data_IF_971485339235
#
_entry.id   IF_971485339235
#
_cell.length_a   1.000
_cell.length_b   1.000
_cell.length_c   1.000
_cell.angle_alpha   90.00
_cell.angle_beta   90.00
_cell.angle_gamma   90.00
#
_symmetry.space_group_name_H-M   'P 1'
#
loop_
_entity.id
_entity.type
_entity.pdbx_description
1 polymer ?
#
# COMPACT_ATOMS: atom_id res chain seq x y z
N UNK A 1 26.70 17.00 -8.71
CA UNK A 1 26.04 18.16 -8.60
C UNK A 1 24.82 18.42 -7.05
N UNK A 2 24.81 19.72 -7.08
CA UNK A 2 23.93 19.93 -6.41
C UNK A 2 22.14 19.69 -6.30
N UNK A 3 21.68 19.58 -7.96
CA UNK A 3 20.40 19.00 -7.79
C UNK A 3 20.56 17.82 -7.92
N UNK A 4 21.52 16.54 -8.15
CA UNK A 4 21.52 15.54 -8.26
C UNK A 4 21.12 15.35 -6.49
N UNK A 5 22.11 15.56 -5.67
CA UNK A 5 22.34 15.72 -3.78
C UNK A 5 20.66 16.32 -3.69
N UNK A 6 20.14 16.99 -4.31
CA UNK A 6 18.79 17.17 -3.60
C UNK A 6 17.78 16.04 -3.97
N UNK A 7 17.81 15.75 -5.46
CA UNK A 7 16.56 14.53 -5.36
C UNK A 7 17.09 13.10 -4.48
N UNK A 8 17.91 12.83 -4.03
CA UNK A 8 18.68 11.82 -2.97
C UNK A 8 17.86 12.42 -1.58
N UNK A 9 17.54 13.40 -1.59
CA UNK A 9 16.82 14.02 0.09
C UNK A 9 15.33 13.38 0.08
N UNK A 10 14.93 13.76 0.98
CA UNK A 10 13.71 13.19 0.99
C UNK A 10 12.86 14.65 0.41
N UNK A 11 11.70 14.22 0.01
CA UNK A 11 10.69 15.23 -1.02
C UNK A 11 9.36 15.65 -0.32
N UNK A 12 8.93 16.49 0.45
CA UNK A 12 8.21 17.11 1.22
C UNK A 12 6.79 17.13 0.10
N UNK A 13 7.03 17.41 -1.12
CA UNK A 13 6.28 18.20 -2.04
C UNK A 13 5.77 16.48 -2.40
N UNK A 14 6.55 15.70 -3.02
CA UNK A 14 6.30 14.13 -3.70
C UNK A 14 5.50 13.20 -2.40
N UNK A 15 6.25 13.55 -0.89
CA UNK A 15 5.33 12.76 -0.15
C UNK A 15 3.62 13.41 0.31
N UNK A 16 3.51 14.57 0.24
CA UNK A 16 2.29 15.65 0.42
C UNK A 16 1.61 15.17 -0.78
N UNK A 17 1.84 15.11 -1.94
CA UNK A 17 1.29 14.35 -3.38
C UNK A 17 1.03 12.95 -3.10
N UNK A 18 1.75 12.05 -2.69
CA UNK A 18 1.32 10.75 -2.70
C UNK A 18 0.17 10.54 -1.45
N UNK A 19 0.28 11.10 0.16
CA UNK A 19 -0.39 11.34 0.59
C UNK A 19 -1.56 11.74 0.57
N UNK A 20 -1.57 12.19 0.00
CA UNK A 20 -3.11 13.29 -0.81
C UNK A 20 -3.71 12.11 -2.08
N UNK A 21 -3.17 11.61 -2.74
CA UNK A 21 -4.04 10.48 -3.97
C UNK A 21 -3.74 9.65 -3.11
N UNK A 22 -2.98 9.09 -2.05
CA UNK A 22 -3.64 7.62 -1.42
C UNK A 22 -4.69 7.61 -0.56
N UNK A 23 -5.11 8.66 0.23
CA UNK A 23 -5.91 9.41 1.33
C UNK A 23 -7.35 9.64 0.24
N UNK A 24 -7.24 10.19 -0.54
CA UNK A 24 -8.82 9.64 -1.87
C UNK A 24 -8.90 9.20 -2.12
N UNK A 25 -8.11 8.03 -2.79
CA UNK A 25 -8.11 6.71 -3.31
C UNK A 25 -8.99 6.02 -2.44
N UNK A 26 -8.22 5.87 -1.07
CA UNK A 26 -8.90 5.26 0.19
C UNK A 26 -9.94 5.35 0.46
N UNK A 27 -10.46 6.98 0.57
CA UNK A 27 -11.59 7.90 0.92
C UNK A 27 -12.56 6.77 -0.23
N UNK A 28 -12.38 6.69 -1.27
CA UNK A 28 -13.62 6.84 -2.22
C UNK A 28 -13.47 4.94 -2.38
N UNK A 29 -12.80 4.40 -1.89
CA UNK A 29 -12.71 3.06 -1.71
C UNK A 29 -13.83 2.78 -0.36
N UNK A 30 -13.56 3.22 0.89
CA UNK A 30 -14.42 3.45 2.10
C UNK A 30 -15.72 4.05 1.65
N UNK A 31 -16.53 4.99 0.49
CA UNK A 31 -17.07 5.18 0.95
C UNK A 31 -17.95 4.33 -0.31
N UNK A 32 -17.44 4.04 -1.43
CA UNK A 32 -17.89 2.68 -1.86
C UNK A 32 -18.24 1.63 -1.03
N UNK A 33 -17.87 0.99 -0.30
CA UNK A 33 -18.39 -0.30 0.87
C UNK A 33 -19.08 -0.05 1.49
N UNK A 34 -19.14 1.42 1.95
CA UNK A 34 -19.58 1.95 3.31
C UNK A 34 -21.18 1.84 2.14
N UNK A 35 -21.44 2.69 1.70
CA UNK A 35 -22.99 2.46 0.99
C UNK A 35 -23.27 1.53 0.25
N UNK A 36 -22.58 0.52 -0.42
CA UNK A 36 -22.88 -1.24 -0.42
C UNK A 36 -23.78 -1.52 0.51
N UNK A 37 -22.48 -1.40 2.25
CA UNK A 37 -23.28 -2.20 3.46
C UNK A 37 -24.50 -1.83 3.81
N UNK A 38 -24.86 -0.07 3.63
CA UNK A 38 -25.59 0.54 4.16
C UNK A 38 -27.10 -0.29 2.91
N UNK A 39 -26.79 -0.19 2.41
CA UNK A 39 -27.68 -0.86 1.31
C UNK A 39 -28.58 -2.23 1.56
N UNK A 40 -27.35 -3.10 2.49
CA UNK A 40 -27.75 -4.32 2.90
C UNK A 40 -28.38 -4.08 4.20
N UNK A 41 -28.18 -3.32 4.69
CA UNK A 41 -28.69 -3.05 6.25
C UNK A 41 -27.67 -3.31 7.37
N UNK A 42 -25.96 -3.14 6.59
CA UNK A 42 -25.00 -3.35 7.35
C UNK A 42 -24.54 -2.18 7.97
N UNK A 43 -24.74 -1.63 9.59
CA UNK A 43 -24.17 -0.31 9.98
C UNK A 43 -22.70 -0.38 9.95
N UNK A 44 -21.89 0.57 9.38
CA UNK A 44 -20.28 0.52 10.28
C UNK A 44 -19.98 1.74 10.91
N UNK A 45 -19.55 1.37 12.18
CA UNK A 45 -19.40 2.41 13.30
C UNK A 45 -17.91 2.95 13.18
N UNK A 46 -16.66 1.68 12.68
CA UNK A 46 -15.49 1.97 12.67
C UNK A 46 -14.56 2.25 11.10
N UNK A 47 -13.56 2.20 10.56
CA UNK A 47 -13.03 1.84 9.93
C UNK A 47 -12.97 0.19 9.73
N UNK A 48 -12.23 -0.27 11.13
CA UNK A 48 -12.15 -1.73 11.55
C UNK A 48 -13.18 -2.37 11.74
N UNK A 49 -14.31 -1.79 11.56
CA UNK A 49 -15.71 -2.75 11.40
C UNK A 49 -16.01 -3.02 10.13
N UNK A 50 -15.22 -1.99 8.99
CA UNK A 50 -15.85 -2.60 7.84
C UNK A 50 -15.24 -3.23 7.06
N UNK A 51 -13.53 -3.40 7.84
CA UNK A 51 -12.54 -3.99 7.30
C UNK A 51 -12.71 -5.84 7.71
N UNK A 52 -13.42 -6.03 9.23
CA UNK A 52 -13.93 -6.82 9.58
C UNK A 52 -15.24 -7.97 8.74
N UNK A 53 -16.22 -6.89 8.17
CA UNK A 53 -17.49 -7.19 7.68
C UNK A 53 -16.72 -7.94 6.47
N UNK A 54 -16.02 -7.07 5.95
CA UNK A 54 -15.12 -7.19 4.65
C UNK A 54 -14.73 -8.94 5.07
N UNK A 55 -14.08 -9.32 5.81
CA UNK A 55 -13.41 -10.19 6.15
C UNK A 55 -14.28 -11.55 6.42
N UNK A 56 -14.76 -11.27 6.98
CA UNK A 56 -15.92 -12.35 7.19
C UNK A 56 -16.61 -12.88 6.07
N UNK A 57 -16.91 -11.89 5.12
CA UNK A 57 -17.48 -12.16 3.98
C UNK A 57 -18.68 -12.20 3.65
N UNK A 58 -19.40 -12.06 4.53
CA UNK A 58 -21.20 -12.04 5.06
C UNK A 58 -21.60 -10.44 4.56
N UNK A 59 -21.46 -10.05 3.29
CA UNK A 59 -22.37 -8.98 2.31
C UNK A 59 -22.50 -9.76 1.26
N UNK A 60 -23.21 -8.91 0.10
CA UNK A 60 -23.45 -9.15 -1.04
C UNK A 60 -22.64 -7.92 -1.64
N UNK A 61 -22.52 -7.98 -2.81
CA UNK A 61 -22.14 -6.92 -4.00
C UNK A 61 -22.68 -7.21 -5.22
N UNK A 62 -23.17 -5.94 -6.13
CA UNK A 62 -24.11 -5.97 -7.22
C UNK A 62 -22.57 -6.66 -8.41
N UNK A 63 -23.13 -7.01 -9.72
CA UNK A 63 -22.38 -7.19 -10.70
C UNK A 63 -21.36 -6.28 -10.78
N UNK A 64 -21.58 -4.84 -11.34
CA UNK A 64 -20.66 -3.90 -11.40
C UNK A 64 -19.69 -3.39 -10.64
N UNK A 65 -20.18 -3.94 -9.19
CA UNK A 65 -19.13 -3.31 -8.09
C UNK A 65 -17.67 -4.30 -8.66
N UNK A 66 -18.73 -5.83 -8.30
CA UNK A 66 -17.30 -7.01 -8.41
C UNK A 66 -16.80 -6.54 -10.27
N UNK A 67 -17.50 -6.11 -11.16
CA UNK A 67 -16.74 -5.66 -11.75
C UNK A 67 -15.46 -4.57 -11.84
N UNK A 68 -15.88 -3.89 -10.99
CA UNK A 68 -14.66 -2.33 -11.06
C UNK A 68 -13.88 -3.35 -9.86
N UNK A 69 -14.18 -4.16 -8.74
CA UNK A 69 -13.11 -4.69 -8.26
C UNK A 69 -11.84 -5.26 -8.66
N UNK A 70 -12.44 -6.18 -9.14
CA UNK A 70 -12.14 -6.71 -10.27
C UNK A 70 -10.75 -6.32 -11.44
N UNK A 71 -11.51 -4.85 -11.50
CA UNK A 71 -10.76 -4.08 -12.58
C UNK A 71 -9.16 -3.60 -11.69
N UNK A 72 -10.06 -3.26 -10.72
CA UNK A 72 -9.11 -2.40 -9.46
C UNK A 72 -7.80 -3.57 -9.45
N UNK A 73 -7.97 -4.55 -8.69
CA UNK A 73 -7.15 -5.72 -8.34
C UNK A 73 -6.32 -6.37 -10.03
N UNK A 74 -6.41 -6.33 -10.77
CA UNK A 74 -5.97 -6.79 -11.64
C UNK A 74 -4.42 -6.42 -12.29
N UNK A 75 -3.61 -7.05 -12.87
CA UNK A 75 -2.26 -6.36 -13.43
C UNK A 75 -2.13 -5.19 -13.64
N UNK A 76 -2.87 -4.26 -14.01
CA UNK A 76 -2.52 -2.60 -14.51
C UNK A 76 -3.65 -2.15 -13.74
N UNK A 77 -4.89 -2.56 -12.82
CA UNK A 77 -5.22 -1.72 -11.75
C UNK A 77 -4.39 -1.20 -10.94
N UNK A 78 -5.19 -0.37 -9.75
CA UNK A 78 -4.59 0.85 -9.10
C UNK A 78 -4.12 0.30 -8.19
N UNK A 79 -5.23 -0.60 -7.57
CA UNK A 79 -4.95 -2.06 -6.57
C UNK A 79 -4.27 -3.14 -6.42
N UNK A 80 -3.72 -2.67 -7.82
CA UNK A 80 -3.12 -4.48 -8.53
C UNK A 80 -1.71 -4.26 -7.65
N UNK A 81 -1.38 -5.22 -7.67
CA UNK A 81 0.42 -5.78 -7.00
C UNK A 81 1.16 -4.66 -7.54
N UNK A 82 1.29 -4.89 -8.37
CA UNK A 82 2.56 -3.79 -9.15
C UNK A 82 2.47 -2.55 -8.63
N UNK A 83 1.13 -2.02 -9.07
CA UNK A 83 0.87 -0.48 -8.47
C UNK A 83 1.02 0.05 -7.43
N UNK A 84 0.34 -0.66 -6.56
CA UNK A 84 0.32 -0.88 -5.01
C UNK A 84 2.09 -1.07 -4.50
N UNK A 85 2.65 -2.31 -4.78
CA UNK A 85 3.91 -2.45 -4.72
C UNK A 85 4.40 -1.07 -4.94
N UNK A 86 4.39 -0.66 -6.23
CA UNK A 86 5.56 0.58 -6.40
C UNK A 86 5.20 2.24 -5.67
N UNK A 87 4.05 2.12 -5.67
CA UNK A 87 3.65 3.12 -4.77
C UNK A 87 3.90 3.41 -2.99
N UNK A 88 3.90 2.18 -2.44
CA UNK A 88 4.74 1.66 -0.76
C UNK A 88 5.60 2.21 -1.16
N UNK A 89 7.00 1.62 -2.92
CA UNK A 89 8.01 1.33 -2.22
C UNK A 89 8.69 3.19 -2.34
N UNK A 90 7.92 3.62 -3.35
CA UNK A 90 8.12 4.89 -4.04
C UNK A 90 7.77 5.67 -2.69
N UNK A 91 6.56 5.60 -1.48
CA UNK A 91 6.84 6.64 -0.84
C UNK A 91 7.84 6.04 0.50
N UNK A 92 7.95 5.10 0.14
CA UNK A 92 9.05 4.84 1.37
C UNK A 92 10.44 5.54 1.22
N UNK A 93 11.04 5.34 -0.19
CA UNK A 93 12.14 6.19 -0.47
C UNK A 93 11.90 7.65 -0.60
N UNK A 94 10.65 8.00 -1.01
CA UNK A 94 10.49 9.72 -0.81
C UNK A 94 10.86 10.29 0.37
N UNK A 95 10.08 9.42 1.67
CA UNK A 95 10.19 9.49 3.25
C UNK A 95 11.98 9.36 3.58
N UNK A 96 12.86 8.72 2.93
CA UNK A 96 14.01 8.31 3.50
C UNK A 96 14.64 8.89 2.58
N UNK A 97 14.69 9.57 1.30
CA UNK A 97 15.54 9.79 0.17
C UNK A 97 16.47 9.17 -0.04
N UNK A 98 17.45 9.07 0.03
CA UNK A 98 19.06 8.14 -0.52
C UNK A 98 19.68 7.65 0.93
N UNK A 99 19.09 7.57 2.33
CA UNK A 99 19.95 6.90 3.29
C UNK A 99 19.34 5.71 3.47
N UNK A 100 20.57 5.11 3.21
CA UNK A 100 20.57 3.28 3.25
C UNK A 100 19.70 2.72 4.91
N UNK A 101 19.87 4.02 6.45
CA UNK A 101 19.19 3.46 7.54
C UNK A 101 18.28 3.97 7.42
N UNK A 102 17.46 4.91 6.90
CA UNK A 102 16.40 5.43 6.82
C UNK A 102 15.50 4.11 5.69
N UNK A 103 16.33 4.12 4.93
CA UNK A 103 15.40 2.94 4.40
C UNK A 103 15.17 1.35 4.42
N UNK A 104 16.22 1.08 5.86
CA UNK A 104 16.33 -0.21 6.50
C UNK A 104 15.12 0.04 7.96
N UNK A 105 14.92 1.39 8.21
CA UNK A 105 13.40 1.57 9.22
C UNK A 105 11.84 1.82 8.58
N UNK A 106 12.19 1.85 6.82
CA UNK A 106 11.05 1.87 6.29
C UNK A 106 10.76 0.68 6.00
N UNK A 107 11.63 -0.29 5.64
CA UNK A 107 11.25 -1.77 5.50
C UNK A 107 11.04 -2.37 6.58
N UNK A 108 11.06 -2.18 7.89
CA UNK A 108 10.60 -2.31 8.87
C UNK A 108 9.19 -1.62 8.70
N UNK A 109 8.68 -1.09 9.12
CA UNK A 109 7.72 -0.02 8.98
C UNK A 109 6.63 -0.74 8.25
N UNK A 110 7.03 -1.18 7.07
CA UNK A 110 6.18 -2.39 6.21
C UNK A 110 5.68 -2.98 6.37
N UNK A 111 6.82 -3.91 7.29
CA UNK A 111 6.76 -5.43 7.72
C UNK A 111 5.75 -5.37 9.31
N UNK A 112 5.96 -4.29 9.96
CA UNK A 112 5.23 -3.78 10.77
C UNK A 112 3.49 -3.58 10.62
N UNK A 113 3.25 -2.96 9.21
CA UNK A 113 2.02 -2.47 8.68
C UNK A 113 1.60 -3.44 8.44
N UNK A 114 1.44 -4.42 7.61
CA UNK A 114 1.74 -5.45 7.42
C UNK A 114 1.14 -6.83 8.16
N UNK A 115 1.79 -6.81 9.59
CA UNK A 115 1.14 -7.30 10.68
C UNK A 115 0.05 -6.88 11.46
N UNK A 116 0.13 -5.36 11.36
CA UNK A 116 -1.25 -4.82 12.29
C UNK A 116 -2.45 -5.03 10.94
N UNK A 117 -2.01 -4.87 9.71
CA UNK A 117 -3.48 -5.19 8.72
C UNK A 117 -3.99 -6.86 8.83
N UNK A 118 -2.91 -7.73 9.16
CA UNK A 118 -3.14 -8.79 9.49
C UNK A 118 -3.73 -9.00 10.76
N UNK A 119 -4.08 -8.35 11.66
CA UNK A 119 -4.27 -8.64 13.37
C UNK A 119 -5.84 -7.74 12.60
N UNK A 120 -5.88 -6.91 12.09
CA UNK A 120 -6.91 -6.14 12.03
C UNK A 120 -8.18 -7.03 11.03
N UNK A 121 -7.70 -7.40 10.12
CA UNK A 121 -8.35 -8.82 9.01
C UNK A 121 -8.99 -9.20 9.74
N UNK A 122 -8.10 -9.79 11.11
CA UNK A 122 -8.49 -10.82 11.58
C UNK A 122 -8.55 -12.36 11.31
N UNK A 123 -7.55 -12.43 9.92
CA UNK A 123 -7.03 -13.95 9.75
C UNK A 123 -5.86 -13.90 8.65
N UNK A 124 -5.56 -14.68 7.96
CA UNK A 124 -4.54 -14.25 7.04
C UNK A 124 -4.88 -13.40 6.33
N UNK A 125 -4.60 -12.47 5.48
CA UNK A 125 -4.50 -11.31 4.60
C UNK A 125 -4.98 -12.31 3.20
N UNK A 126 -5.69 -11.81 2.43
CA UNK A 126 -6.35 -12.33 1.01
C UNK A 126 -4.77 -12.38 -0.18
N UNK A 127 -4.86 -13.31 -0.90
CA UNK A 127 -3.60 -13.80 -1.88
C UNK A 127 -3.02 -12.28 -2.36
N UNK A 128 -3.54 -11.42 -2.83
CA UNK A 128 -2.94 -10.09 -3.79
C UNK A 128 -2.41 -9.43 -2.11
N UNK A 129 -3.11 -8.80 -1.31
CA UNK A 129 -1.92 -8.44 -0.40
C UNK A 129 -0.68 -8.92 0.42
N UNK A 130 -0.99 -10.68 0.28
CA UNK A 130 0.62 -11.28 0.73
C UNK A 130 1.38 -11.07 -0.69
N UNK A 131 0.87 -11.12 -1.93
CA UNK A 131 1.46 -10.16 -3.02
C UNK A 131 2.21 -9.63 -3.46
N UNK A 132 1.39 -8.49 -2.84
CA UNK A 132 2.05 -6.87 -2.92
C UNK A 132 3.28 -6.93 -1.86
N UNK A 133 2.90 -7.72 -0.26
CA UNK A 133 4.06 -7.50 0.76
C UNK A 133 4.96 -8.10 0.16
N UNK A 134 5.49 -9.17 -0.49
CA UNK A 134 6.04 -10.08 -1.12
C UNK A 134 7.06 -9.14 -2.09
N UNK A 135 6.22 -8.14 -2.95
CA UNK A 135 6.57 -7.49 -4.35
C UNK A 135 7.10 -6.35 -3.57
N UNK A 136 6.98 -5.35 -2.92
CA UNK A 136 7.68 -4.89 -1.79
C UNK A 136 8.92 -5.02 -0.78
N UNK A 137 8.82 -6.09 -0.27
CA UNK A 137 10.11 -6.41 -0.16
C UNK A 137 11.16 -6.88 -0.94
N UNK A 138 10.96 -7.47 -2.12
CA UNK A 138 12.11 -7.42 -3.12
C UNK A 138 12.78 -6.47 -3.63
N UNK A 139 11.49 -4.97 -3.95
CA UNK A 139 12.34 -3.42 -4.07
C UNK A 139 13.22 -3.51 -3.13
N UNK A 140 12.78 -3.60 -2.02
CA UNK A 140 13.90 -3.77 -0.64
C UNK A 140 15.38 -3.98 -1.15
N UNK A 141 15.05 -5.77 -1.14
CA UNK A 141 16.20 -6.15 -1.08
C UNK A 141 17.10 -6.13 -2.58
N UNK A 142 16.47 -5.45 -3.91
CA UNK A 142 16.81 -4.99 -4.56
C UNK A 142 17.81 -3.79 -4.39
N UNK A 143 17.04 -2.83 -3.79
CA UNK A 143 17.72 -1.68 -3.65
C UNK A 143 18.74 -1.57 -2.67
N UNK A 144 18.57 -2.69 -1.79
CA UNK A 144 20.01 -2.58 -0.64
C UNK A 144 21.05 -4.04 -1.24
N UNK A 145 20.54 -4.60 -2.49
CA UNK A 145 22.15 -5.24 -2.99
C UNK A 145 22.56 -3.80 -3.99
N UNK A 146 21.64 -3.36 -4.68
CA UNK A 146 21.96 -2.40 -5.28
C UNK A 146 23.56 -1.28 -4.42
N UNK A 147 22.54 -0.91 -3.53
CA UNK A 147 23.54 0.06 -2.60
C UNK A 147 24.69 -0.77 -1.94
N UNK A 148 25.21 -2.25 -2.60
CA UNK A 148 25.88 -2.90 -1.60
C UNK A 148 26.74 -3.16 -2.49
N UNK A 149 26.74 -3.03 -4.06
CA UNK A 149 27.30 -3.08 -5.08
C UNK A 149 27.94 -1.82 -5.61
N UNK A 150 27.06 -1.19 -5.17
CA UNK A 150 28.21 0.39 -5.59
C UNK A 150 29.16 0.65 -4.49
N UNK A 151 28.75 0.59 -3.20
CA UNK A 151 29.85 0.70 -2.52
C UNK A 151 31.02 -0.27 -2.43
N UNK A 152 31.23 -1.50 -2.83
CA UNK A 152 31.68 -2.75 -2.95
C UNK A 152 32.71 -1.78 -4.46
N UNK A 153 32.04 -1.56 -5.65
CA UNK A 153 33.03 -0.72 -6.92
C UNK A 153 33.18 0.59 -6.53
N UNK A 154 33.25 1.33 -5.45
CA UNK A 154 33.29 2.24 -4.98
C UNK A 154 34.88 2.13 -4.26
#
# INVERSE_FOLDING_TARGET
>A
SASSVKSKAANPELIAKLKADSDNRLQQLQSLVTNMFKKQGITIGTADDMWKVLASGNFTADADTIAKAKEDISEDGYWGVKQTSDRIFDFAQALAGDDEEKMKAMKEAVEKGFKEATKTWGKELPDISKNTYNAVMDKFDKYFSSKKTDSTQA
#
